data_IF_169899511269
#
_entry.id   IF_169899511269
#
_cell.length_a   1.000
_cell.length_b   1.000
_cell.length_c   1.000
_cell.angle_alpha   90.00
_cell.angle_beta   90.00
_cell.angle_gamma   90.00
#
_symmetry.space_group_name_H-M   'P 1'
#
loop_
_entity.id
_entity.type
_entity.pdbx_description
1 polymer ?
#
# COMPACT_ATOMS: atom_id res chain seq x y z
N UNK A 1 -6.92 4.04 67.36
CA UNK A 1 -7.45 4.51 65.68
C UNK A 1 -6.28 4.41 64.37
N UNK A 2 -5.03 3.79 64.28
CA UNK A 2 -4.26 4.19 63.38
C UNK A 2 -3.94 2.98 62.13
N UNK A 3 -4.46 2.14 62.25
CA UNK A 3 -4.35 0.76 61.41
C UNK A 3 -5.03 0.85 60.04
N UNK A 4 -6.57 1.28 60.77
CA UNK A 4 -7.65 1.25 59.59
C UNK A 4 -6.97 1.80 58.47
N UNK A 5 -6.30 3.14 58.15
CA UNK A 5 -5.90 3.86 57.39
C UNK A 5 -5.31 3.34 55.84
N UNK A 6 -4.60 2.57 56.37
CA UNK A 6 -2.96 2.16 55.32
C UNK A 6 -3.67 0.53 54.88
N UNK A 7 -5.04 -0.19 55.66
CA UNK A 7 -5.37 -1.24 54.64
C UNK A 7 -5.87 -0.63 53.07
N UNK A 8 -6.79 0.41 53.73
CA UNK A 8 -7.55 0.99 52.64
C UNK A 8 -6.86 1.60 51.57
N UNK A 9 -5.62 2.27 51.83
CA UNK A 9 -4.65 2.87 50.61
C UNK A 9 -4.12 1.65 49.75
N UNK A 10 -4.01 0.43 50.39
CA UNK A 10 -2.87 -0.62 49.44
C UNK A 10 -4.25 -1.18 48.55
N UNK A 11 -5.79 -1.02 49.36
CA UNK A 11 -6.64 -1.71 48.27
C UNK A 11 -7.56 -0.78 47.00
N UNK A 12 -6.95 0.64 47.77
CA UNK A 12 -7.40 1.77 45.99
C UNK A 12 -6.15 1.48 45.06
N UNK A 13 -5.29 1.25 45.88
CA UNK A 13 -3.69 1.46 44.70
C UNK A 13 -3.87 -0.46 43.79
N UNK A 14 -4.60 -1.06 43.90
CA UNK A 14 -4.80 -2.33 43.36
C UNK A 14 -5.72 -2.27 42.34
N UNK A 15 -6.50 -1.54 42.11
CA UNK A 15 -7.91 -1.09 41.79
C UNK A 15 -7.77 -0.09 40.36
N UNK A 16 -6.55 0.41 40.27
CA UNK A 16 -6.35 1.15 38.75
C UNK A 16 -5.26 -0.04 37.65
N UNK A 17 -5.13 -0.68 37.67
CA UNK A 17 -4.31 -1.69 37.15
C UNK A 17 -5.74 -1.21 35.42
N UNK A 18 -5.49 -0.25 34.79
CA UNK A 18 -6.29 0.83 33.21
C UNK A 18 -5.91 -0.78 32.43
N UNK A 19 -7.02 -1.91 32.36
CA UNK A 19 -6.78 -2.27 31.23
C UNK A 19 -7.24 -1.74 30.18
N UNK A 20 -5.65 -1.73 29.08
CA UNK A 20 -5.58 -1.52 28.02
C UNK A 20 -6.63 -2.18 27.18
N UNK A 21 -7.79 -1.56 26.82
CA UNK A 21 -8.78 -2.02 25.98
C UNK A 21 -7.66 -2.35 24.37
N UNK A 22 -7.92 -3.69 24.10
CA UNK A 22 -7.17 -4.09 22.66
C UNK A 22 -7.97 -3.86 21.24
N UNK A 23 -7.53 -2.62 20.97
CA UNK A 23 -7.78 -1.93 19.66
C UNK A 23 -6.59 -3.20 18.60
N UNK A 24 -7.31 -3.67 17.63
CA UNK A 24 -7.02 -4.85 16.27
C UNK A 24 -6.40 -3.98 15.30
N UNK A 25 -6.11 -3.02 15.28
CA UNK A 25 -5.53 -1.87 14.06
C UNK A 25 -4.43 -0.88 14.91
N UNK A 26 -3.27 -0.78 14.09
CA UNK A 26 -2.51 -0.05 14.18
C UNK A 26 -2.05 1.03 13.05
N UNK A 27 -2.22 2.18 13.22
CA UNK A 27 -2.01 2.78 11.98
C UNK A 27 -0.45 3.19 11.53
N UNK A 28 0.44 2.67 10.63
CA UNK A 28 1.78 2.71 10.72
C UNK A 28 2.22 4.01 9.68
N UNK A 29 1.11 4.87 9.24
CA UNK A 29 1.22 5.60 8.25
C UNK A 29 1.79 5.47 6.76
N UNK A 30 2.09 6.14 6.36
CA UNK A 30 2.93 6.24 4.89
C UNK A 30 1.63 7.21 3.76
N UNK A 31 2.50 7.17 2.66
CA UNK A 31 1.66 7.78 1.56
C UNK A 31 2.04 7.37 0.22
N UNK A 32 0.73 6.94 -0.46
CA UNK A 32 0.97 6.15 -2.09
C UNK A 32 0.28 7.34 -2.63
N UNK A 33 1.10 7.44 -4.02
CA UNK A 33 0.16 8.26 -4.85
C UNK A 33 0.92 7.53 -6.44
N UNK A 34 -0.42 7.84 -6.98
CA UNK A 34 -0.52 7.57 -8.62
C UNK A 34 -1.13 8.36 -9.40
N UNK A 35 -0.30 8.84 -10.81
CA UNK A 35 -0.38 9.59 -11.99
C UNK A 35 -0.68 8.74 -12.96
N UNK A 36 -1.92 8.25 -13.74
CA UNK A 36 -2.42 8.35 -15.16
C UNK A 36 -2.12 9.02 -16.17
N UNK A 37 -1.27 8.97 -17.16
CA UNK A 37 -1.15 9.55 -18.68
C UNK A 37 -1.09 8.93 -19.89
N UNK A 38 -0.94 9.79 -20.94
CA UNK A 38 -1.31 9.08 -21.94
C UNK A 38 -0.13 7.81 -22.59
N UNK A 39 -0.84 6.58 -22.55
CA UNK A 39 0.01 5.60 -22.33
C UNK A 39 1.15 5.48 -21.17
N UNK A 40 0.53 5.60 -19.95
CA UNK A 40 1.93 5.31 -19.12
C UNK A 40 0.84 6.12 -17.75
N UNK A 41 1.35 4.77 -16.88
CA UNK A 41 0.82 5.38 -15.79
C UNK A 41 2.03 5.50 -14.00
N UNK A 42 2.02 6.21 -13.30
CA UNK A 42 3.26 5.93 -12.50
C UNK A 42 2.19 6.00 -10.94
N UNK A 43 3.02 4.91 -10.17
CA UNK A 43 3.12 4.72 -9.15
C UNK A 43 3.77 4.88 -8.11
N UNK A 44 4.36 6.04 -7.08
CA UNK A 44 4.77 6.12 -6.04
C UNK A 44 4.84 5.84 -4.34
N UNK A 45 5.44 6.00 -3.63
CA UNK A 45 5.21 5.49 -2.03
C UNK A 45 6.33 5.62 -1.77
N UNK A 46 6.06 6.59 -0.31
CA UNK A 46 7.19 6.63 1.18
C UNK A 46 7.75 5.40 1.05
N UNK A 47 9.00 4.99 2.23
CA UNK A 47 9.63 4.05 2.20
C UNK A 47 9.53 3.93 3.82
N UNK A 48 8.73 4.73 4.64
CA UNK A 48 8.85 4.60 5.88
C UNK A 48 7.75 4.31 6.64
N UNK A 49 7.79 3.73 7.90
CA UNK A 49 7.15 2.53 8.46
C UNK A 49 6.69 3.20 10.20
N UNK A 50 5.93 4.01 10.60
CA UNK A 50 5.53 3.97 11.67
C UNK A 50 5.13 3.14 12.74
N UNK A 51 6.20 3.06 13.88
CA UNK A 51 5.74 1.53 14.99
C UNK A 51 4.83 2.41 15.60
N UNK A 52 4.80 1.28 17.27
CA UNK A 52 3.72 1.44 17.82
C UNK A 52 3.65 2.77 18.67
N UNK A 53 2.56 3.32 18.82
CA UNK A 53 2.13 4.77 19.95
C UNK A 53 2.56 5.86 18.65
N UNK A 54 2.81 5.74 17.57
CA UNK A 54 2.69 6.33 16.46
C UNK A 54 3.91 7.57 16.26
N UNK A 55 4.54 8.02 17.41
CA UNK A 55 5.95 8.57 17.17
C UNK A 55 7.32 7.93 16.88
N UNK A 56 7.64 6.59 17.14
CA UNK A 56 8.67 6.42 16.80
C UNK A 56 8.48 5.74 15.60
N UNK A 57 9.75 5.65 14.70
CA UNK A 57 9.84 5.16 13.37
C UNK A 57 10.29 3.92 13.44
N UNK A 58 9.81 3.34 12.85
CA UNK A 58 10.08 1.77 12.99
C UNK A 58 10.68 1.57 11.84
N UNK A 59 11.04 1.48 10.76
CA UNK A 59 11.66 1.52 9.49
C UNK A 59 11.80 2.70 8.68
N UNK A 60 12.76 2.77 7.88
CA UNK A 60 12.95 3.50 6.80
C UNK A 60 13.09 2.50 5.35
N UNK A 61 13.15 1.74 5.60
CA UNK A 61 13.25 0.57 4.57
C UNK A 61 12.00 -0.27 4.48
N UNK A 62 10.19 -0.03 4.15
CA UNK A 62 9.14 -0.45 4.28
C UNK A 62 8.52 -0.38 3.14
N UNK A 63 8.81 -1.36 2.01
CA UNK A 63 8.06 -1.77 0.64
C UNK A 63 7.62 -2.77 -0.06
N UNK A 64 8.05 -4.02 0.85
CA UNK A 64 7.49 -5.45 0.44
C UNK A 64 6.08 -5.44 0.81
N UNK A 65 5.01 -4.83 1.46
CA UNK A 65 3.78 -4.98 1.42
C UNK A 65 3.11 -3.13 0.74
N UNK A 66 4.07 -2.73 1.11
CA UNK A 66 3.01 -1.23 0.69
C UNK A 66 3.09 -1.17 -0.64
N UNK A 67 4.06 -1.30 -2.04
CA UNK A 67 3.76 -1.21 -3.35
C UNK A 67 4.25 -2.88 -4.16
N UNK A 68 3.20 -3.32 -4.59
CA UNK A 68 3.57 -4.84 -5.14
C UNK A 68 2.84 -4.99 -6.25
N UNK A 69 3.67 -5.61 -7.39
CA UNK A 69 2.93 -5.92 -8.85
C UNK A 69 2.00 -7.33 -8.24
N UNK A 70 1.10 -7.20 -9.61
CA UNK A 70 0.31 -8.24 -9.37
C UNK A 70 0.44 -9.67 -9.74
N UNK A 71 1.16 -9.49 -11.09
CA UNK A 71 2.09 -10.68 -11.65
C UNK A 71 3.76 -10.98 -10.91
N UNK A 72 3.83 -12.23 -10.57
CA UNK A 72 5.03 -13.04 -10.48
C UNK A 72 6.40 -12.69 -11.03
N UNK A 73 5.97 -12.04 -12.04
CA UNK A 73 7.59 -11.44 -12.94
C UNK A 73 7.79 -10.56 -12.75
N UNK A 74 7.53 -10.17 -11.64
CA UNK A 74 7.52 -8.42 -11.57
C UNK A 74 8.49 -8.37 -10.18
N UNK A 75 8.37 -9.72 -9.59
CA UNK A 75 8.93 -10.60 -7.78
C UNK A 75 10.50 -10.23 -7.82
N UNK A 76 11.32 -10.64 -9.70
CA UNK A 76 12.72 -10.12 -9.14
C UNK A 76 12.85 -8.83 -9.63
N UNK A 77 11.76 -7.73 -10.03
CA UNK A 77 12.40 -6.40 -9.92
C UNK A 77 12.07 -5.79 -8.67
N UNK A 78 11.41 -6.68 -7.81
CA UNK A 78 10.79 -5.36 -6.08
C UNK A 78 12.36 -6.27 -5.52
N UNK A 79 12.87 -7.35 -5.88
CA UNK A 79 14.08 -8.10 -5.17
C UNK A 79 15.40 -7.18 -5.63
N UNK A 80 15.50 -6.67 -7.11
CA UNK A 80 16.41 -5.65 -7.31
C UNK A 80 16.21 -4.41 -6.69
N UNK A 81 15.01 -3.73 -6.92
CA UNK A 81 14.65 -2.43 -6.30
C UNK A 81 15.59 -2.48 -4.63
N UNK A 82 14.86 -3.43 -3.81
CA UNK A 82 15.41 -3.71 -2.66
C UNK A 82 16.80 -3.62 -2.14
N UNK A 83 17.67 -4.62 -3.03
CA UNK A 83 18.74 -4.57 -3.24
C UNK A 83 19.61 -3.51 -3.44
N UNK A 84 19.27 -2.44 -4.27
CA UNK A 84 19.72 -1.24 -5.03
C UNK A 84 19.75 -0.39 -3.96
N UNK A 85 18.54 0.06 -2.77
CA UNK A 85 18.68 0.32 -2.14
C UNK A 85 19.20 0.23 -0.40
N UNK A 86 19.89 -1.05 -0.62
CA UNK A 86 20.56 -1.50 0.50
C UNK A 86 22.47 -1.26 0.23
N UNK A 87 22.44 -0.71 -1.28
CA UNK A 87 23.88 -0.76 -1.72
C UNK A 87 24.24 0.80 -1.62
N UNK A 88 23.12 1.98 -1.51
CA UNK A 88 23.38 3.42 -0.97
C UNK A 88 23.59 4.18 -2.72
N UNK A 89 24.24 3.31 -3.61
CA UNK A 89 24.54 4.13 -5.19
C UNK A 89 23.64 4.65 -5.48
N UNK A 90 23.76 6.16 -6.12
CA UNK A 90 22.45 6.71 -6.35
C UNK A 90 21.93 6.61 -8.05
N UNK A 91 22.64 5.82 -8.51
CA UNK A 91 22.65 5.45 -9.93
C UNK A 91 22.47 4.12 -10.65
N UNK A 92 21.48 3.47 -9.72
CA UNK A 92 20.85 2.10 -10.58
C UNK A 92 19.30 2.42 -10.58
N UNK A 93 18.89 3.11 -11.79
CA UNK A 93 17.22 2.83 -12.20
C UNK A 93 17.02 1.33 -12.46
N UNK A 94 15.93 0.56 -12.32
CA UNK A 94 15.24 -0.64 -12.98
C UNK A 94 13.40 0.35 -13.47
N UNK A 95 14.33 0.50 -14.82
CA UNK A 95 13.31 1.13 -15.96
C UNK A 95 13.35 -0.13 -16.97
N UNK A 96 12.21 -0.50 -17.21
CA UNK A 96 11.82 -1.64 -18.47
C UNK A 96 11.51 -0.60 -19.67
N UNK A 97 12.48 -0.25 -20.15
CA UNK A 97 12.47 0.53 -21.58
C UNK A 97 13.77 1.26 -22.04
N UNK A 98 15.11 1.11 -22.21
CA UNK A 98 16.22 1.45 -22.91
C UNK A 98 16.36 2.81 -23.18
N UNK A 99 16.07 4.20 -23.11
CA UNK A 99 16.68 5.64 -22.51
C UNK A 99 16.21 6.18 -22.08
N UNK A 100 17.07 6.86 -20.96
CA UNK A 100 16.43 7.81 -19.97
C UNK A 100 16.60 8.07 -18.80
N UNK A 101 17.26 7.65 -17.66
CA UNK A 101 17.38 7.36 -16.29
C UNK A 101 17.08 9.10 -15.55
N UNK A 102 16.34 8.83 -14.53
CA UNK A 102 15.83 10.27 -13.65
C UNK A 102 15.91 9.34 -12.29
N UNK A 103 16.73 9.45 -11.12
CA UNK A 103 16.18 8.95 -9.88
C UNK A 103 16.08 9.92 -8.82
N UNK A 104 15.24 9.87 -8.28
CA UNK A 104 15.58 10.79 -6.16
C UNK A 104 15.03 9.50 -5.41
N UNK A 105 15.59 9.58 -4.41
CA UNK A 105 15.23 8.72 -2.84
C UNK A 105 13.90 8.63 -2.87
N UNK A 106 13.33 7.95 -2.89
CA UNK A 106 11.54 7.64 -2.51
C UNK A 106 10.57 7.54 -3.39
N UNK A 107 11.09 7.41 -4.93
CA UNK A 107 9.80 7.52 -5.96
C UNK A 107 10.34 5.93 -6.68
N UNK A 108 9.02 4.95 -6.44
CA UNK A 108 8.93 3.29 -7.17
C UNK A 108 8.32 4.61 -8.47
N UNK A 109 8.98 4.47 -9.45
CA UNK A 109 8.23 4.72 -10.55
C UNK A 109 7.97 3.78 -11.74
N UNK A 110 7.15 2.97 -11.91
CA UNK A 110 6.64 2.25 -12.75
C UNK A 110 6.32 3.03 -14.24
N UNK A 111 6.65 2.90 -15.22
CA UNK A 111 5.96 3.50 -16.57
C UNK A 111 5.93 2.55 -17.49
N UNK A 112 5.14 1.94 -18.56
CA UNK A 112 4.90 1.10 -19.63
C UNK A 112 4.52 1.78 -20.87
N UNK A 113 5.45 2.58 -20.91
CA UNK A 113 5.36 2.47 -22.85
C UNK A 113 6.13 2.15 -23.81
N UNK A 114 5.09 1.12 -24.27
CA UNK A 114 6.24 0.33 -25.64
C UNK A 114 5.40 0.06 -27.00
N UNK A 115 5.02 1.07 -27.45
CA UNK A 115 4.74 0.63 -29.10
C UNK A 115 3.18 0.02 -29.17
N UNK A 116 2.69 -0.90 -30.31
CA UNK A 116 1.77 -1.44 -30.47
C UNK A 116 1.20 -2.97 -29.62
N UNK A 117 2.55 -2.72 -28.27
CA UNK A 117 2.53 -4.50 -27.87
C UNK A 117 2.25 -3.72 -26.42
N UNK A 118 1.03 -3.84 -26.00
CA UNK A 118 0.17 -3.60 -24.83
C UNK A 118 0.90 -4.73 -23.77
N UNK A 119 2.01 -4.81 -22.78
CA UNK A 119 2.57 -5.45 -22.18
C UNK A 119 2.37 -4.50 -21.02
N UNK A 120 1.57 -4.59 -19.87
CA UNK A 120 1.37 -3.12 -19.11
C UNK A 120 0.96 -3.90 -17.55
N UNK A 121 1.84 -4.38 -16.71
CA UNK A 121 1.75 -5.29 -15.52
C UNK A 121 0.97 -4.02 -14.79
N UNK A 122 -0.17 -4.54 -13.81
CA UNK A 122 -0.69 -3.64 -12.83
C UNK A 122 -0.32 -3.90 -11.73
N UNK A 123 0.16 -2.69 -11.13
CA UNK A 123 0.71 -2.49 -9.56
C UNK A 123 -0.32 -1.91 -8.74
N UNK A 124 -0.45 -2.60 -7.55
CA UNK A 124 -1.07 -2.42 -6.26
C UNK A 124 -0.32 -1.37 -5.34
N UNK A 125 -0.95 -0.83 -4.59
CA UNK A 125 -0.30 -0.02 -3.43
C UNK A 125 -1.41 0.06 -2.56
N UNK A 126 -0.79 -0.17 -1.20
CA UNK A 126 -1.61 -0.25 0.71
C UNK A 126 -0.91 0.63 1.02
N UNK A 127 -1.46 1.56 2.39
CA UNK A 127 -1.26 2.63 3.03
C UNK A 127 -1.96 1.96 3.98
N UNK A 128 -1.95 2.46 5.77
CA UNK A 128 -2.73 2.30 6.73
C UNK A 128 -1.84 1.17 7.47
N UNK A 129 -2.77 0.13 7.95
CA UNK A 129 -2.35 -0.82 9.11
C UNK A 129 -1.20 -1.76 8.66
N UNK A 130 0.36 -1.38 8.66
CA UNK A 130 1.14 -2.91 7.99
C UNK A 130 0.85 -4.25 7.79
N UNK A 131 0.00 -4.80 9.20
CA UNK A 131 -0.90 -6.00 9.68
C UNK A 131 -1.91 -6.40 8.14
N UNK A 132 -2.60 -5.75 7.95
CA UNK A 132 -3.59 -5.65 6.87
C UNK A 132 -3.23 -5.56 5.91
N UNK A 133 -2.26 -4.15 5.50
CA UNK A 133 -1.41 -4.60 4.00
C UNK A 133 -0.96 -5.79 3.42
N UNK A 134 -0.16 -6.55 4.69
CA UNK A 134 0.64 -8.04 4.21
C UNK A 134 -0.27 -9.01 4.15
N UNK A 135 -2.05 -8.60 4.42
CA UNK A 135 -3.05 -9.99 4.73
C UNK A 135 -3.69 -9.51 3.44
N UNK A 136 -4.28 -8.02 3.14
CA UNK A 136 -4.22 -7.96 1.54
C UNK A 136 -3.74 -8.64 0.66
N UNK A 137 -2.53 -8.16 0.51
CA UNK A 137 -1.46 -8.20 -0.61
C UNK A 137 -1.38 -9.98 -0.76
N UNK A 138 -1.47 -10.78 0.55
CA UNK A 138 -1.79 -12.44 -0.14
C UNK A 138 -3.19 -12.66 -0.04
N UNK A 139 -3.73 -12.12 0.53
CA UNK A 139 -5.40 -12.22 -0.62
C UNK A 139 -5.69 -12.38 -1.96
N UNK A 140 -5.31 -10.63 -2.13
CA UNK A 140 -5.80 -10.34 -3.86
C UNK A 140 -4.86 -11.03 -4.39
N UNK A 141 -3.31 -11.54 -4.18
CA UNK A 141 -2.32 -12.57 -5.12
C UNK A 141 -2.88 -13.75 -5.50
N UNK A 142 -3.98 -14.41 -4.20
CA UNK A 142 -4.64 -15.82 -4.18
C UNK A 142 -6.02 -15.82 -4.81
N UNK A 143 -6.11 -14.37 -4.55
CA UNK A 143 -7.59 -14.57 -5.53
C UNK A 143 -7.26 -13.83 -7.12
N UNK A 144 -6.25 -13.57 -7.75
CA UNK A 144 -6.11 -13.25 -8.78
C UNK A 144 -5.47 -14.49 -9.56
N UNK A 145 -4.49 -15.17 -8.76
CA UNK A 145 -4.16 -16.41 -9.32
C UNK A 145 -5.48 -17.36 -9.45
N UNK A 146 -6.16 -17.49 -8.51
CA UNK A 146 -7.39 -18.34 -8.39
C UNK A 146 -8.06 -18.39 -9.55
N UNK A 147 -8.51 -16.59 -10.18
CA UNK A 147 -9.55 -16.15 -10.87
C UNK A 147 -8.99 -15.98 -12.46
N UNK A 148 -7.27 -16.20 -12.68
CA UNK A 148 -6.38 -16.47 -13.68
C UNK A 148 -7.01 -18.16 -14.03
N UNK A 149 -6.97 -19.17 -13.51
CA UNK A 149 -6.81 -20.46 -13.18
C UNK A 149 -8.26 -20.81 -14.23
N UNK A 150 -9.09 -20.13 -13.35
CA UNK A 150 -10.59 -20.13 -13.84
C UNK A 150 -11.24 -19.84 -14.91
N UNK A 151 -10.20 -18.94 -15.52
CA UNK A 151 -9.95 -18.42 -17.36
C UNK A 151 -10.95 -16.76 -16.89
N UNK A 152 -11.57 -16.17 -15.68
CA UNK A 152 -11.68 -15.20 -15.83
C UNK A 152 -10.98 -13.79 -15.98
N UNK A 153 -9.75 -14.22 -15.45
CA UNK A 153 -8.53 -13.22 -15.73
C UNK A 153 -7.75 -13.65 -16.88
N UNK A 154 -7.37 -12.72 -17.42
CA UNK A 154 -6.56 -12.73 -18.07
C UNK A 154 -4.89 -13.24 -17.76
N UNK A 155 -3.83 -13.58 -18.83
CA UNK A 155 -2.92 -14.09 -17.86
C UNK A 155 -2.16 -12.75 -17.61
N UNK A 156 -1.91 -11.65 -18.31
CA UNK A 156 -1.87 -10.55 -17.45
C UNK A 156 -2.83 -9.55 -17.57
N UNK A 157 -3.26 -9.31 -15.86
CA UNK A 157 -4.40 -8.61 -15.80
C UNK A 157 -4.56 -7.09 -15.97
N UNK A 158 -5.27 -6.60 -16.50
CA UNK A 158 -5.85 -5.31 -16.75
C UNK A 158 -5.96 -4.28 -15.42
N UNK A 159 -6.16 -3.22 -15.52
CA UNK A 159 -6.02 -2.41 -13.98
C UNK A 159 -7.40 -2.25 -13.40
N UNK A 160 -8.67 -2.24 -14.53
CA UNK A 160 -9.78 -2.57 -14.36
C UNK A 160 -9.92 -3.83 -13.52
N UNK A 161 -9.79 -4.59 -14.52
CA UNK A 161 -9.93 -6.26 -13.84
C UNK A 161 -9.74 -6.34 -12.32
N UNK A 162 -8.44 -5.87 -12.06
CA UNK A 162 -8.18 -5.98 -10.92
C UNK A 162 -8.55 -5.38 -10.30
N UNK A 163 -8.98 -4.23 -9.85
CA UNK A 163 -9.35 -3.30 -9.64
C UNK A 163 -10.91 -3.56 -8.98
N UNK A 164 -11.54 -4.69 -9.81
CA UNK A 164 -13.02 -4.91 -9.66
C UNK A 164 -12.68 -6.50 -8.77
N UNK A 165 -11.77 -7.24 -8.66
CA UNK A 165 -10.70 -8.31 -7.93
C UNK A 165 -11.10 -7.74 -6.60
N UNK A 166 -10.10 -6.41 -6.59
CA UNK A 166 -9.79 -6.06 -5.21
C UNK A 166 -11.41 -5.39 -4.56
N UNK A 167 -12.12 -4.63 -5.47
CA UNK A 167 -13.07 -4.32 -4.98
C UNK A 167 -13.83 -5.62 -4.13
N UNK A 168 -13.32 -6.89 -4.54
CA UNK A 168 -14.92 -7.81 -3.77
C UNK A 168 -14.12 -8.28 -2.94
N UNK A 169 -12.84 -7.89 -2.46
CA UNK A 169 -11.79 -8.55 -1.37
C UNK A 169 -11.80 -7.71 -0.21
N UNK A 170 -11.82 -6.77 -0.61
CA UNK A 170 -11.83 -6.01 0.23
C UNK A 170 -13.66 -5.65 1.23
N UNK A 171 -14.51 -5.44 -0.02
CA UNK A 171 -15.95 -6.23 0.78
C UNK A 171 -16.78 -7.22 1.12
N UNK A 172 -16.02 -8.56 1.05
CA UNK A 172 -15.96 -9.78 1.48
C UNK A 172 -16.08 -9.63 3.14
N UNK A 173 -14.29 -9.09 3.81
CA UNK A 173 -14.62 -8.25 4.80
C UNK A 173 -15.20 -7.30 5.03
N UNK A 174 -16.55 -6.70 5.04
CA UNK A 174 -17.10 -5.76 4.95
C UNK A 174 -17.33 -5.42 7.30
N UNK A 175 -17.51 -6.85 8.19
CA UNK A 175 -17.82 -7.32 9.11
C UNK A 175 -16.45 -6.79 10.17
N UNK A 176 -15.12 -6.74 9.24
CA UNK A 176 -14.23 -6.54 9.84
C UNK A 176 -12.84 -6.00 8.72
N UNK A 177 -13.57 -4.68 8.74
CA UNK A 177 -12.57 -4.05 7.09
C UNK A 177 -10.86 -4.62 7.14
N UNK A 178 -9.98 -4.27 6.02
CA UNK A 178 -8.88 -3.81 6.15
C UNK A 178 -8.24 -2.67 6.26
N UNK A 179 -7.42 -2.11 7.45
CA UNK A 179 -7.64 -0.64 8.06
C UNK A 179 -6.02 -0.24 6.74
N UNK A 180 -6.47 -0.33 5.30
CA UNK A 180 -5.78 -0.35 4.01
C UNK A 180 -6.10 0.71 3.00
N UNK A 181 -5.84 1.85 3.07
CA UNK A 181 -6.02 2.50 1.91
C UNK A 181 -5.13 2.22 0.59
N UNK A 182 -5.90 1.53 -0.37
CA UNK A 182 -5.42 1.28 -1.35
C UNK A 182 -5.49 1.68 -2.72
N UNK A 183 -4.84 1.55 -3.78
CA UNK A 183 -4.56 2.20 -5.20
C UNK A 183 -4.50 1.50 -6.20
N UNK A 184 -4.87 1.05 -7.09
CA UNK A 184 -4.40 0.41 -8.31
C UNK A 184 -4.13 1.10 -9.32
N UNK A 185 -2.58 1.26 -10.23
CA UNK A 185 -2.28 1.89 -11.32
C UNK A 185 -1.77 0.83 -12.25
N UNK A 186 -2.14 0.76 -13.66
CA UNK A 186 -1.80 0.44 -14.74
C UNK A 186 -2.28 0.87 -15.89
N UNK A 187 -2.18 -0.12 -16.78
CA UNK A 187 -3.04 0.45 -18.31
C UNK A 187 -3.80 0.53 -18.06
N UNK A 188 -5.25 1.36 -18.58
CA UNK A 188 -6.34 1.88 -18.02
C UNK A 188 -6.72 2.76 -17.60
N UNK A 189 -5.86 3.07 -16.91
CA UNK A 189 -5.96 4.47 -15.15
C UNK A 189 -5.55 3.69 -14.12
N UNK A 190 -5.89 4.94 -13.23
CA UNK A 190 -5.59 4.81 -11.67
C UNK A 190 -6.66 4.58 -10.97
N UNK A 191 -7.04 3.91 -10.08
CA UNK A 191 -8.00 3.04 -9.18
C UNK A 191 -7.93 3.69 -7.50
N UNK A 192 -8.75 4.38 -7.43
CA UNK A 192 -8.43 4.20 -5.88
C UNK A 192 -9.97 3.64 -4.67
N UNK A 193 -9.58 3.35 -4.02
CA UNK A 193 -10.37 2.44 -3.32
C UNK A 193 -10.26 3.29 -1.88
N UNK A 194 -12.07 3.01 -1.61
CA UNK A 194 -12.51 3.34 0.15
C UNK A 194 -11.88 2.04 1.34
N UNK A 195 -12.22 2.29 2.32
CA UNK A 195 -11.72 1.25 3.35
C UNK A 195 -12.71 -0.21 2.99
N UNK A 196 -13.74 -0.35 2.18
CA UNK A 196 -14.84 -1.24 2.27
C UNK A 196 -14.62 -1.89 0.39
N UNK A 197 -13.68 -1.19 -0.04
CA UNK A 197 -13.70 -1.52 -1.46
C UNK A 197 -14.61 -0.99 -2.80
N UNK A 198 -15.13 0.41 -2.08
CA UNK A 198 -15.68 0.87 -3.22
C UNK A 198 -14.74 1.34 -4.25
N UNK A 199 -14.76 2.03 -5.36
CA UNK A 199 -13.71 2.31 -5.74
C UNK A 199 -14.40 3.57 -7.07
N UNK A 200 -13.48 4.33 -7.67
CA UNK A 200 -13.39 5.38 -8.69
C UNK A 200 -12.08 5.18 -9.56
N UNK A 201 -12.08 5.17 -11.17
CA UNK A 201 -11.32 5.84 -11.62
C UNK A 201 -10.88 6.87 -12.05
N UNK A 202 -9.25 7.30 -11.54
CA UNK A 202 -9.18 9.09 -11.36
C UNK A 202 -8.01 9.13 -11.97
N UNK A 203 -8.02 10.49 -12.99
CA UNK A 203 -6.58 10.71 -13.65
C UNK A 203 -5.42 10.97 -12.70
N UNK A 204 -5.04 11.17 -11.18
CA UNK A 204 -4.35 11.04 -9.88
C UNK A 204 -5.08 10.82 -8.73
N UNK A 205 -4.18 10.15 -7.92
CA UNK A 205 -4.70 9.82 -6.34
C UNK A 205 -3.55 9.72 -5.35
N UNK A 206 -4.06 9.70 -4.36
CA UNK A 206 -3.28 10.10 -2.94
C UNK A 206 -4.10 9.32 -2.27
N UNK A 207 -3.52 8.55 -1.42
CA UNK A 207 -3.87 7.39 -0.82
C UNK A 207 -2.47 7.35 1.04
N UNK A 208 -3.17 7.21 1.96
CA UNK A 208 -3.07 7.07 3.63
C UNK A 208 -2.79 8.61 3.87
N UNK A 209 -1.61 8.90 4.86
CA UNK A 209 -1.60 9.76 6.02
C UNK A 209 -1.21 11.07 5.23
N UNK A 210 -0.11 11.15 4.04
CA UNK A 210 0.11 12.62 3.30
C UNK A 210 -0.88 12.88 2.28
N UNK A 211 -2.09 12.13 2.14
CA UNK A 211 -3.09 12.34 1.32
C UNK A 211 -3.39 14.08 0.99
N UNK A 212 -3.92 14.42 2.22
CA UNK A 212 -4.46 15.71 2.59
C UNK A 212 -3.47 17.09 2.24
N UNK A 213 -2.55 16.67 1.95
CA UNK A 213 -1.62 17.64 1.52
C UNK A 213 -1.08 17.28 0.33
N UNK A 214 -1.10 16.18 -0.30
CA UNK A 214 -0.34 15.65 -1.52
C UNK A 214 -1.93 15.84 -2.49
N UNK A 215 -3.09 15.49 -2.52
CA UNK A 215 -4.09 16.11 -3.62
C UNK A 215 -4.25 17.01 -4.09
N UNK A 216 -4.15 18.24 -2.63
CA UNK A 216 -4.00 19.82 -3.09
C UNK A 216 -3.80 20.10 -4.39
N UNK A 217 -2.23 19.62 -4.26
CA UNK A 217 -1.54 19.88 -5.15
C UNK A 217 -1.79 19.19 -6.66
N UNK A 218 -2.11 17.67 -6.40
CA UNK A 218 -2.19 17.00 -7.67
C UNK A 218 -3.49 17.63 -8.63
N UNK A 219 -4.44 18.00 -7.83
CA UNK A 219 -6.00 18.69 -7.95
C UNK A 219 -5.67 20.05 -9.00
N UNK A 220 -4.12 20.85 -8.61
CA UNK A 220 -4.02 22.23 -9.31
C UNK A 220 -3.90 22.26 -10.95
N UNK A 221 -4.70 22.20 -11.68
CA UNK A 221 -4.38 22.16 -13.20
C UNK A 221 -3.36 23.28 -13.40
#
# INVERSE_FOLDING_TARGET
MHTKKIVSIFLVAFTTLAAANFEPYELNGGLISAVAGDGYSVMATDTRMIGPGGYLLSSRNYLSSRIWSVDDTSIELMSGIESSFRSGDSDVGVVMDNNKQTTAPGIITMTMKHGDTLFGSTMIGAAGCAADCEALKRAIRADIKKSTQQGQLSSSPTADQVASCLSHTLYSRRGFPFYSFCCVAGMGGVFVFDAIGSYEQVAVASAGTGRESLQPILDRK
#
